data_IF_327195400929
#
_entry.id   IF_327195400929
#
_cell.length_a   1.000
_cell.length_b   1.000
_cell.length_c   1.000
_cell.angle_alpha   90.00
_cell.angle_beta   90.00
_cell.angle_gamma   90.00
#
_symmetry.space_group_name_H-M   'P 1'
#
loop_
_entity.id
_entity.type
_entity.pdbx_description
1 polymer ?
#
# COMPACT_ATOMS: atom_id res chain seq x y z
N UNK A 1 -8.84 -13.91 12.96
CA UNK A 1 -7.53 -12.78 13.25
C UNK A 1 -6.65 -12.62 12.24
N UNK A 2 -6.44 -14.23 11.78
CA UNK A 2 -5.16 -13.96 10.86
C UNK A 2 -5.47 -13.66 9.20
N UNK A 3 -7.10 -13.69 8.80
CA UNK A 3 -7.31 -13.18 7.78
C UNK A 3 -7.55 -11.35 7.67
N UNK A 4 -7.46 -11.38 8.73
CA UNK A 4 -7.77 -9.53 8.86
C UNK A 4 -5.88 -9.55 8.47
N UNK A 5 -5.02 -9.87 9.13
CA UNK A 5 -3.29 -9.61 9.22
C UNK A 5 -3.17 -10.19 7.54
N UNK A 6 -3.67 -11.03 7.16
CA UNK A 6 -3.35 -11.58 5.19
C UNK A 6 -3.63 -10.16 4.10
N UNK A 7 -4.85 -9.70 5.06
CA UNK A 7 -5.25 -8.58 3.66
C UNK A 7 -4.98 -7.10 4.46
N UNK A 8 -4.73 -7.08 5.62
CA UNK A 8 -3.79 -5.83 5.50
C UNK A 8 -2.49 -5.94 4.91
N UNK A 9 -1.77 -7.00 5.06
CA UNK A 9 -0.47 -7.53 4.33
C UNK A 9 -0.61 -7.00 2.57
N UNK A 10 -1.52 -7.78 2.17
CA UNK A 10 -1.79 -7.18 0.62
C UNK A 10 -2.62 -6.09 0.57
N UNK A 11 -2.86 -5.33 1.44
CA UNK A 11 -3.27 -3.60 1.01
C UNK A 11 -1.90 -3.10 1.20
N UNK A 12 -1.23 -3.47 2.08
CA UNK A 12 0.52 -2.61 2.18
C UNK A 12 1.08 -2.54 1.19
N UNK A 13 1.23 -3.89 0.34
CA UNK A 13 2.33 -4.82 -1.11
C UNK A 13 1.52 -3.77 -2.05
N UNK A 14 0.13 -3.82 -2.03
CA UNK A 14 -0.50 -2.86 -3.45
C UNK A 14 0.08 -1.15 -2.72
N UNK A 15 -0.55 -0.78 -1.84
CA UNK A 15 -0.30 0.54 -1.23
C UNK A 15 1.54 1.09 -2.01
N UNK A 16 2.46 0.33 -1.28
CA UNK A 16 3.70 0.23 -1.97
C UNK A 16 4.10 0.31 -2.95
N UNK A 17 3.32 -0.60 -3.60
CA UNK A 17 3.40 -0.92 -5.56
C UNK A 17 2.93 0.59 -6.16
N UNK A 18 2.24 1.11 -5.67
CA UNK A 18 1.46 2.21 -6.45
C UNK A 18 2.08 3.07 -6.44
N UNK A 19 2.58 3.61 -4.55
CA UNK A 19 3.42 4.43 -4.57
C UNK A 19 4.52 4.76 -5.18
N UNK A 20 5.43 3.22 -5.62
CA UNK A 20 6.74 3.17 -5.99
C UNK A 20 6.40 2.92 -7.26
N UNK A 21 5.51 2.99 -8.30
CA UNK A 21 5.40 3.60 -9.43
C UNK A 21 5.34 4.41 -10.08
N UNK A 22 4.65 5.26 -8.85
CA UNK A 22 5.06 6.82 -9.06
C UNK A 22 6.35 7.17 -8.94
N UNK A 23 6.76 7.03 -7.95
CA UNK A 23 8.18 7.51 -7.94
C UNK A 23 9.16 7.10 -8.82
N UNK A 24 9.16 5.98 -9.21
CA UNK A 24 10.04 5.55 -9.87
C UNK A 24 9.93 6.24 -11.80
N UNK A 25 8.91 5.87 -11.90
CA UNK A 25 8.21 7.25 -13.14
C UNK A 25 8.38 8.52 -12.81
N UNK A 26 8.22 8.85 -12.12
CA UNK A 26 8.83 10.68 -12.09
C UNK A 26 9.99 11.03 -11.84
N UNK A 27 10.92 9.90 -11.30
CA UNK A 27 12.54 10.36 -11.08
C UNK A 27 13.17 9.77 -11.67
N UNK A 28 13.16 8.26 -12.26
CA UNK A 28 14.29 7.21 -13.12
C UNK A 28 13.58 7.05 -14.35
N UNK A 29 12.34 7.23 -14.78
CA UNK A 29 11.50 7.22 -16.25
C UNK A 29 11.84 5.38 -16.61
N UNK A 30 11.42 5.13 -15.01
CA UNK A 30 11.08 3.21 -15.39
C UNK A 30 10.13 3.02 -13.96
N UNK A 31 9.16 1.43 -14.53
CA UNK A 31 8.64 1.01 -13.73
C UNK A 31 6.87 0.80 -14.63
N UNK A 32 6.31 0.38 -13.31
CA UNK A 32 5.20 0.08 -13.92
C UNK A 32 4.60 0.92 -15.08
N UNK A 33 3.86 2.44 -14.55
CA UNK A 33 3.58 3.65 -15.19
C UNK A 33 4.50 3.92 -16.94
N UNK A 34 5.43 3.49 -16.81
CA UNK A 34 6.48 3.39 -18.23
C UNK A 34 6.03 2.06 -19.06
N UNK A 35 5.71 0.85 -18.10
CA UNK A 35 5.31 -0.31 -18.93
C UNK A 35 3.80 -0.26 -19.42
N UNK A 36 2.85 -0.03 -19.10
CA UNK A 36 1.76 0.73 -18.70
C UNK A 36 1.29 1.24 -21.07
N UNK A 37 0.08 0.92 -21.27
CA UNK A 37 -0.64 1.64 -22.52
C UNK A 37 -0.70 3.08 -22.08
N UNK A 38 -0.28 3.95 -23.28
CA UNK A 38 -0.70 5.62 -22.98
C UNK A 38 -2.11 5.47 -22.08
N UNK A 39 -2.69 5.56 -22.30
CA UNK A 39 -3.90 5.30 -21.95
C UNK A 39 -4.29 5.33 -20.38
N UNK A 40 -3.73 3.79 -19.88
CA UNK A 40 -3.54 4.06 -18.16
C UNK A 40 -2.76 4.80 -18.23
N UNK A 41 -1.27 5.04 -18.55
CA UNK A 41 -0.85 6.01 -17.87
C UNK A 41 -1.05 7.15 -17.77
N UNK A 42 -1.64 7.84 -18.88
CA UNK A 42 -2.16 9.05 -18.53
C UNK A 42 -2.91 9.22 -17.44
N UNK A 43 -3.85 8.19 -17.19
CA UNK A 43 -5.01 8.40 -16.30
C UNK A 43 -4.45 8.32 -14.97
N UNK A 44 -3.62 7.81 -14.49
CA UNK A 44 -2.62 7.95 -13.16
C UNK A 44 -1.76 9.06 -13.04
N UNK A 45 -1.01 9.73 -13.90
CA UNK A 45 0.10 11.17 -14.24
C UNK A 45 -1.47 12.34 -14.11
N UNK A 46 -2.08 11.84 -14.70
CA UNK A 46 -3.15 13.68 -14.82
C UNK A 46 -4.02 13.04 -13.22
N UNK A 47 -4.42 12.50 -12.60
CA UNK A 47 -4.38 12.27 -11.23
C UNK A 47 -3.55 12.02 -10.12
N UNK A 48 -2.21 12.91 -10.61
CA UNK A 48 -1.81 12.59 -9.03
C UNK A 48 -1.73 12.81 -7.86
N UNK A 49 -3.26 12.94 -7.51
CA UNK A 49 -3.96 12.96 -6.30
C UNK A 49 -3.38 11.48 -6.08
N UNK A 50 -3.56 10.70 -6.88
CA UNK A 50 -4.19 8.94 -6.51
C UNK A 50 -2.42 8.49 -5.51
N UNK A 51 -1.01 9.43 -5.91
CA UNK A 51 0.10 9.05 -5.15
C UNK A 51 -0.03 9.25 -3.92
N UNK A 52 -1.00 10.29 -2.94
CA UNK A 52 -0.95 10.62 -2.08
C UNK A 52 -2.25 10.11 -0.97
N UNK A 53 -3.59 9.67 -2.05
CA UNK A 53 -4.40 8.21 -2.08
C UNK A 53 -3.75 7.47 -1.50
N UNK A 54 -2.70 6.38 -2.35
CA UNK A 54 -1.89 5.32 -1.96
C UNK A 54 -0.65 5.65 -0.69
N UNK A 55 -0.34 6.77 -0.09
CA UNK A 55 0.43 6.80 0.76
C UNK A 55 -0.47 6.39 2.13
N UNK A 56 -1.20 7.50 1.99
CA UNK A 56 -2.48 7.69 3.06
C UNK A 56 -3.04 6.38 3.31
N UNK A 57 -3.26 5.54 2.67
CA UNK A 57 -3.73 4.20 2.57
C UNK A 57 -2.83 3.60 3.23
N UNK A 58 -1.63 3.15 2.38
CA UNK A 58 0.00 2.87 3.29
C UNK A 58 -0.37 3.36 4.75
N UNK A 59 0.06 4.40 5.18
CA UNK A 59 -0.01 5.00 6.71
C UNK A 59 -1.07 4.30 7.39
N UNK A 60 -2.16 4.42 6.97
CA UNK A 60 -3.67 3.31 7.72
C UNK A 60 -3.39 2.21 7.79
N UNK A 61 -3.02 1.27 6.48
CA UNK A 61 -2.78 0.13 6.82
C UNK A 61 -1.45 -0.23 7.41
N UNK A 62 -0.21 0.48 7.90
CA UNK A 62 0.39 0.22 9.05
C UNK A 62 0.47 -0.01 9.89
N UNK A 63 -0.25 1.12 10.66
CA UNK A 63 -0.80 1.46 11.87
C UNK A 63 -2.69 0.68 12.30
N UNK A 64 -2.73 0.01 11.26
CA UNK A 64 -4.03 -0.72 11.28
C UNK A 64 -3.12 -2.37 11.93
N UNK A 65 -1.98 -2.67 11.06
CA UNK A 65 -1.33 -3.70 11.33
C UNK A 65 -0.66 -4.09 12.39
N UNK A 66 -0.25 -2.83 12.78
CA UNK A 66 0.85 -2.57 14.37
C UNK A 66 -0.79 -2.51 15.49
N UNK A 67 -1.90 -2.20 15.51
CA UNK A 67 -2.92 -2.35 16.37
C UNK A 67 -3.23 -4.00 16.16
N UNK A 68 -3.36 -4.71 15.23
CA UNK A 68 -4.00 -5.98 15.17
C UNK A 68 -3.31 -6.76 15.60
N UNK A 69 -1.86 -6.22 15.37
CA UNK A 69 -0.54 -7.63 15.67
C UNK A 69 -0.28 -7.44 17.90
N UNK A 70 -0.98 -6.01 18.24
CA UNK A 70 -0.77 -6.11 19.70
C UNK A 70 -1.87 -6.58 20.39
N UNK A 71 -2.74 -6.42 19.77
CA UNK A 71 -4.56 -7.19 19.71
C UNK A 71 -4.05 -9.04 20.48
N UNK A 72 -3.56 -9.54 18.90
CA UNK A 72 -2.71 -10.79 18.93
C UNK A 72 -1.97 -11.25 20.06
N UNK A 73 -1.10 -10.78 20.20
CA UNK A 73 0.17 -10.63 21.55
C UNK A 73 -0.72 -10.41 22.45
N UNK A 74 -1.61 -9.71 23.14
CA UNK A 74 -2.60 -9.08 24.49
C UNK A 74 -3.37 -10.60 23.98
N UNK A 75 -4.07 -11.21 23.58
CA UNK A 75 -5.09 -12.10 23.77
C UNK A 75 -4.06 -13.67 23.89
N UNK A 76 -3.26 -13.76 23.43
CA UNK A 76 -2.34 -14.92 23.70
C UNK A 76 -1.70 -14.91 24.70
N UNK A 77 -1.28 -13.52 25.64
CA UNK A 77 -0.80 -13.77 27.23
C UNK A 77 -2.04 -13.67 27.93
N UNK A 78 -3.34 -13.54 27.79
CA UNK A 78 -4.14 -14.22 28.55
C UNK A 78 -4.75 -15.09 28.85
N UNK A 79 -4.68 -16.32 27.55
CA UNK A 79 -4.67 -17.51 27.74
C UNK A 79 -3.62 -18.74 28.21
N UNK A 80 -3.18 -18.49 28.74
CA UNK A 80 -1.68 -19.00 29.80
C UNK A 80 -1.72 -18.38 30.92
#
# INVERSE_FOLDING_TARGET
MKTLDILSNVVIVLAITVFSSYVTYYYYDIGLLVSLPEGITSFFIQNGALQYVALAILVAAVIGKALIGRAIKRQARRTT
#
